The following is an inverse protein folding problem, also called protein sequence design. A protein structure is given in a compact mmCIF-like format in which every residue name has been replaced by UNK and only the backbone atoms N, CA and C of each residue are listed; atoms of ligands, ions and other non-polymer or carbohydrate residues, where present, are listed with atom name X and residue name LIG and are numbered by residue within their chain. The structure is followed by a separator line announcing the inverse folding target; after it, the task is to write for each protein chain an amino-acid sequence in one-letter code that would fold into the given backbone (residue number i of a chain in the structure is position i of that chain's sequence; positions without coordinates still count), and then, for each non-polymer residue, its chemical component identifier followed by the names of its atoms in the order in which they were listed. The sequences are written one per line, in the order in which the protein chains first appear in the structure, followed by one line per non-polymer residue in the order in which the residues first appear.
data_IF_738364727585
#
_entry.id   IF_738364727585
#
_cell.length_a   1.000
_cell.length_b   1.000
_cell.length_c   1.000
_cell.angle_alpha   90.00
_cell.angle_beta   90.00
_cell.angle_gamma   90.00
#
_symmetry.space_group_name_H-M   'P 1'
#
loop_
_entity.id
_entity.type
_entity.pdbx_description
1 polymer ?
#
# COMPACT_ATOMS: atom_id res chain seq x y z
N UNK A 1 -11.53 -5.02 7.50
CA UNK A 1 -10.84 -3.84 7.09
C UNK A 1 -9.76 -3.50 5.72
N UNK A 2 -10.29 -3.11 4.65
CA UNK A 2 -8.89 -3.24 3.69
C UNK A 2 -8.50 -1.78 3.40
N UNK A 3 -7.09 -2.05 3.94
CA UNK A 3 -6.20 -0.79 3.68
C UNK A 3 -5.79 -0.71 2.21
N UNK A 4 -5.62 1.13 1.89
CA UNK A 4 -4.83 1.14 0.04
C UNK A 4 -3.84 2.01 0.64
N UNK A 5 -2.48 1.64 -0.70
CA UNK A 5 -1.70 2.54 -0.50
C UNK A 5 -0.89 2.83 -1.86
N UNK A 6 -1.10 4.10 -2.46
CA UNK A 6 -0.13 4.55 -3.79
C UNK A 6 1.22 4.70 -3.45
N UNK A 7 1.86 3.33 -4.44
CA UNK A 7 2.86 3.54 -4.29
C UNK A 7 3.85 4.96 -4.98
N UNK A 8 4.63 5.59 -4.22
CA UNK A 8 5.16 7.13 -5.00
C UNK A 8 6.29 6.95 -6.02
N UNK A 9 6.63 5.40 -5.81
CA UNK A 9 7.78 5.17 -7.41
C UNK A 9 6.98 4.80 -8.63
N UNK A 10 6.24 3.34 -8.58
CA UNK A 10 5.13 3.28 -9.71
C UNK A 10 4.25 3.99 -9.78
N UNK A 11 3.59 4.84 -9.01
CA UNK A 11 2.09 5.13 -8.73
C UNK A 11 1.00 4.31 -8.87
N UNK A 12 1.81 3.17 -8.69
CA UNK A 12 0.34 1.98 -8.79
C UNK A 12 -0.12 2.44 -7.25
N UNK A 13 -1.58 2.07 -7.40
CA UNK A 13 -2.31 1.91 -6.22
C UNK A 13 -2.57 0.41 -6.33
N UNK A 14 -2.05 -0.37 -4.36
CA UNK A 14 -2.30 -1.50 -3.98
C UNK A 14 -3.34 -1.28 -3.11
N UNK A 15 -3.87 -2.65 -2.48
CA UNK A 15 -4.72 -3.25 -1.58
C UNK A 15 -3.95 -4.04 -0.73
N UNK A 16 -3.83 -4.03 0.62
CA UNK A 16 -3.68 -4.94 1.96
C UNK A 16 -4.35 -5.04 2.50
N UNK A 17 -5.09 -6.08 3.27
CA UNK A 17 -5.69 -6.42 4.50
C UNK A 17 -5.04 -5.83 6.03
N UNK A 18 -3.52 -5.99 6.00
CA UNK A 18 -2.83 -5.08 6.96
C UNK A 18 -1.59 -4.06 6.83
N UNK A 19 -1.32 -3.08 7.75
CA UNK A 19 -0.76 -2.15 7.69
C UNK A 19 0.79 -2.45 7.97
N UNK A 20 1.02 -3.30 8.58
CA UNK A 20 2.38 -3.53 9.30
C UNK A 20 3.63 -3.78 8.34
N UNK A 21 3.47 -4.58 7.03
CA UNK A 21 4.50 -4.81 6.11
C UNK A 21 4.03 -4.89 4.98
N UNK A 22 4.19 -3.66 3.82
CA UNK A 22 3.53 -3.78 3.13
C UNK A 22 4.20 -2.96 1.71
N UNK A 23 4.65 -4.52 1.19
CA UNK A 23 5.62 -4.06 -0.37
C UNK A 23 4.84 -3.99 -1.89
N UNK A 24 4.93 -2.96 -2.35
CA UNK A 24 4.44 -3.04 -3.65
C UNK A 24 4.49 -3.86 -4.42
N UNK A 25 3.44 -4.14 -4.91
CA UNK A 25 3.42 -5.78 -5.65
C UNK A 25 3.59 -5.43 -6.99
N UNK A 26 4.00 -3.77 -7.38
CA UNK A 26 4.27 -3.67 -8.82
C UNK A 26 5.88 -3.36 -9.25
N UNK A 27 6.15 -2.74 -8.40
CA UNK A 27 7.78 -2.99 -8.27
C UNK A 27 8.87 -3.41 -7.07
N UNK A 28 8.14 -3.84 -6.61
CA UNK A 28 8.75 -4.31 -4.93
C UNK A 28 9.22 -3.52 -3.84
N UNK A 29 9.46 -2.08 -4.33
CA UNK A 29 9.48 -1.74 -3.03
C UNK A 29 8.62 -1.46 -1.74
N UNK A 30 9.68 -1.47 -0.45
CA UNK A 30 9.09 -1.28 0.75
C UNK A 30 8.24 0.34 0.76
N UNK A 31 7.02 -0.21 1.19
CA UNK A 31 5.79 0.95 1.33
C UNK A 31 5.83 0.68 2.70
N UNK A 32 6.66 1.00 3.89
CA UNK A 32 6.37 0.53 5.57
C UNK A 32 6.13 1.92 5.63
N UNK A 33 6.83 3.16 4.93
CA UNK A 33 6.97 4.59 5.11
C UNK A 33 5.39 5.50 4.71
N UNK A 34 4.72 4.21 3.66
CA UNK A 34 3.81 5.22 2.90
C UNK A 34 2.55 4.91 3.76
N UNK A 35 1.67 6.19 4.39
CA UNK A 35 0.79 6.03 5.04
C UNK A 35 -0.24 5.11 4.29
N UNK A 36 -1.07 4.21 4.67
CA UNK A 36 -1.95 3.21 4.29
C UNK A 36 -3.43 4.14 4.51
N UNK A 37 -4.21 4.23 3.10
CA UNK A 37 -5.62 5.30 3.67
C UNK A 37 -6.63 4.20 4.01
N UNK A 38 -7.85 4.07 4.73
CA UNK A 38 -8.57 3.12 5.28
C UNK A 38 -9.31 3.13 3.83
N UNK A 39 -9.42 2.35 2.59
CA UNK A 39 -10.58 1.91 2.17
C UNK A 39 -11.90 1.40 2.83
N UNK A 40 -12.53 2.67 3.62
CA UNK A 40 -13.51 2.26 3.61
C UNK A 40 -14.59 2.02 2.51
N UNK A 41 -15.20 0.65 2.41
CA UNK A 41 -16.14 0.92 1.47
C UNK A 41 -17.51 1.17 1.97
#
# INVERSE_FOLDING_TARGET
MAYSKKCPDCKGKSYSASKKKWVCPYCGKDLKDVEAEHATG
#
